data_IF_849687431557
#
_entry.id   IF_849687431557
#
_cell.length_a   1.000
_cell.length_b   1.000
_cell.length_c   1.000
_cell.angle_alpha   90.00
_cell.angle_beta   90.00
_cell.angle_gamma   90.00
#
_symmetry.space_group_name_H-M   'P 1'
#
loop_
_entity.id
_entity.type
_entity.pdbx_description
1 polymer ?
#
# COMPACT_ATOMS: atom_id res chain seq x y z
N UNK A 1 14.31 -8.77 -12.11
CA UNK A 1 14.57 -8.22 -10.49
C UNK A 1 14.64 -9.60 -9.53
N UNK A 2 15.29 -9.91 -9.04
CA UNK A 2 15.50 -11.33 -8.49
C UNK A 2 15.41 -10.11 -6.83
N UNK A 3 14.27 -10.45 -6.11
CA UNK A 3 14.10 -9.81 -5.02
C UNK A 3 15.02 -10.87 -3.72
N UNK A 4 15.64 -11.43 -4.01
CA UNK A 4 15.86 -12.57 -2.98
C UNK A 4 16.62 -12.95 -1.37
N UNK A 5 16.75 -11.31 -1.96
CA UNK A 5 17.85 -11.06 -0.80
C UNK A 5 17.54 -9.78 0.54
N UNK A 6 15.80 -10.13 0.37
CA UNK A 6 15.41 -9.05 1.50
C UNK A 6 15.01 -9.50 2.70
N UNK A 7 15.20 -9.29 3.80
CA UNK A 7 14.65 -10.20 5.13
C UNK A 7 13.18 -9.66 4.58
N UNK A 8 11.89 -10.68 4.86
CA UNK A 8 10.44 -10.49 4.94
C UNK A 8 10.00 -11.56 5.58
N UNK A 9 8.91 -11.37 6.48
CA UNK A 9 7.94 -12.00 7.17
C UNK A 9 6.43 -11.27 6.09
N UNK A 10 5.65 -12.35 6.13
CA UNK A 10 4.49 -12.34 5.36
C UNK A 10 3.56 -12.85 6.69
N UNK A 11 2.26 -11.47 6.90
CA UNK A 11 1.56 -11.82 7.40
C UNK A 11 -0.25 -11.34 6.75
N UNK A 12 -1.20 -12.33 6.86
CA UNK A 12 -2.33 -12.24 6.51
C UNK A 12 -2.96 -11.90 8.40
N UNK A 13 -4.11 -10.90 7.60
CA UNK A 13 -4.90 -10.59 8.41
C UNK A 13 -6.36 -10.79 7.78
N UNK A 14 -7.68 -10.33 8.88
CA UNK A 14 -8.75 -10.46 8.02
C UNK A 14 -9.51 -9.10 8.82
N UNK A 15 -10.38 -8.85 8.25
CA UNK A 15 -11.14 -7.24 8.81
C UNK A 15 -11.38 -6.13 7.58
N UNK A 16 -11.20 -4.80 7.72
CA UNK A 16 -11.56 -3.88 7.17
C UNK A 16 -10.36 -3.55 6.74
N UNK A 17 -9.78 -3.51 5.17
CA UNK A 17 -8.19 -3.84 4.84
C UNK A 17 -7.64 -2.27 5.29
N UNK A 18 -7.80 -1.02 5.82
CA UNK A 18 -7.49 0.24 5.41
C UNK A 18 -7.44 -0.03 7.09
N UNK A 19 -8.37 -0.42 7.54
CA UNK A 19 -7.73 -0.58 9.17
C UNK A 19 -6.79 -1.47 10.01
N UNK A 20 -6.95 -2.76 9.19
CA UNK A 20 -5.52 -3.91 9.25
C UNK A 20 -4.06 -3.55 9.19
N UNK A 21 -4.24 -2.70 8.00
CA UNK A 21 -3.59 -2.31 7.61
C UNK A 21 -2.88 -0.98 8.43
N UNK A 22 -3.52 0.07 8.67
CA UNK A 22 -2.88 1.23 9.77
C UNK A 22 -2.35 0.66 11.13
N UNK A 23 -3.20 -0.60 11.78
CA UNK A 23 -3.00 -1.11 12.83
C UNK A 23 -1.74 -2.16 12.51
N UNK A 24 -1.78 -2.54 11.61
CA UNK A 24 -0.47 -3.24 11.59
C UNK A 24 1.14 -2.75 11.25
N UNK A 25 0.84 -1.33 10.83
CA UNK A 25 2.16 -0.03 10.51
C UNK A 25 2.24 0.14 12.32
N UNK A 26 1.25 0.48 13.04
CA UNK A 26 1.87 0.53 14.33
C UNK A 26 2.01 -0.27 15.20
N UNK A 27 1.98 -1.52 15.23
CA UNK A 27 1.74 -2.87 15.87
C UNK A 27 3.65 -3.60 15.36
N UNK A 28 3.68 -2.86 13.93
CA UNK A 28 4.85 -3.14 13.52
C UNK A 28 5.78 -2.13 13.62
N UNK A 29 5.94 -1.19 13.96
CA UNK A 29 6.70 0.24 14.16
C UNK A 29 6.71 0.47 12.66
N UNK A 30 6.28 0.39 11.68
CA UNK A 30 6.93 0.48 10.19
C UNK A 30 6.94 2.42 9.93
N UNK A 31 8.40 2.07 9.22
CA UNK A 31 9.19 3.27 9.12
C UNK A 31 8.03 3.91 8.02
N UNK A 32 7.45 3.09 6.81
CA UNK A 32 7.06 3.42 5.56
C UNK A 32 5.99 2.39 5.03
N UNK A 33 4.67 2.83 4.92
CA UNK A 33 3.94 1.82 4.27
C UNK A 33 3.99 1.92 2.68
N UNK A 34 4.17 0.73 2.37
CA UNK A 34 4.35 0.50 0.27
C UNK A 34 3.17 0.31 0.03
N UNK A 35 1.93 0.89 -1.13
CA UNK A 35 0.88 -0.27 -1.19
C UNK A 35 1.24 -0.31 -2.88
N UNK A 36 0.66 -0.65 -3.15
CA UNK A 36 0.30 -1.18 -4.61
C UNK A 36 -0.78 -0.44 -5.41
N UNK A 37 -1.16 0.22 -6.30
CA UNK A 37 -2.20 1.03 -6.83
C UNK A 37 -2.38 -0.13 -8.52
N UNK A 38 -3.78 0.33 -8.93
CA UNK A 38 -3.91 0.19 -10.48
C UNK A 38 -3.49 1.09 -11.01
N UNK A 39 -3.02 0.40 -12.63
CA UNK A 39 -3.02 1.49 -13.40
C UNK A 39 -4.36 2.26 -13.73
N UNK A 40 -4.29 3.35 -14.61
CA UNK A 40 -5.36 4.80 -14.77
C UNK A 40 -6.40 4.59 -15.39
N UNK A 41 -7.78 4.43 -15.15
CA UNK A 41 -8.56 4.90 -16.46
C UNK A 41 -8.02 5.95 -17.36
N UNK A 42 -8.54 5.62 -18.59
CA UNK A 42 -8.01 6.91 -19.28
C UNK A 42 -8.85 8.61 -19.54
N UNK A 43 -9.68 8.10 -18.42
CA UNK A 43 -10.98 8.94 -18.31
C UNK A 43 -10.57 10.18 -17.31
N UNK A 44 -9.49 10.56 -16.81
CA UNK A 44 -9.68 11.80 -16.30
C UNK A 44 -9.51 11.71 -14.62
N UNK A 45 -9.64 10.54 -13.74
CA UNK A 45 -9.67 10.97 -12.35
C UNK A 45 -8.43 10.00 -12.00
N UNK A 46 -7.75 10.57 -11.18
CA UNK A 46 -6.87 9.82 -10.27
C UNK A 46 -7.55 9.59 -9.10
N UNK A 47 -8.13 8.51 -9.40
CA UNK A 47 -8.89 7.71 -8.18
C UNK A 47 -7.48 6.61 -7.71
N UNK A 48 -7.35 7.02 -6.44
CA UNK A 48 -7.08 5.80 -5.95
C UNK A 48 -7.53 5.31 -5.28
N UNK A 49 -7.50 3.81 -5.66
CA UNK A 49 -8.84 3.06 -4.83
C UNK A 49 -9.10 3.03 -3.04
N UNK A 50 -10.15 3.09 -2.94
CA UNK A 50 -10.70 3.64 -2.04
C UNK A 50 -9.74 3.27 -0.02
N UNK A 51 -9.21 2.11 -0.35
CA UNK A 51 -7.93 1.27 0.42
C UNK A 51 -7.20 2.19 0.54
N UNK A 52 -6.05 2.71 -0.78
CA UNK A 52 -5.20 3.42 -0.55
C UNK A 52 -5.30 4.69 0.20
N UNK A 53 -6.76 5.25 -0.46
CA UNK A 53 -6.78 6.94 0.31
C UNK A 53 -7.48 6.99 1.78
N UNK A 54 -7.96 5.57 2.10
CA UNK A 54 -8.39 5.66 3.33
C UNK A 54 -7.50 5.52 4.29
N UNK A 55 -5.90 4.53 4.01
CA UNK A 55 -4.72 4.53 4.65
C UNK A 55 -3.86 5.85 4.41
N UNK A 56 -3.84 6.48 3.56
CA UNK A 56 -3.24 7.64 3.32
C UNK A 56 -3.90 9.19 4.29
N UNK A 57 -4.89 8.82 4.71
CA UNK A 57 -5.86 10.22 5.76
C UNK A 57 -5.58 8.93 6.92
N UNK A 58 -5.69 8.13 7.04
CA UNK A 58 -5.83 7.03 8.86
C UNK A 58 -4.25 6.81 9.40
N UNK A 59 -3.59 6.92 8.65
CA UNK A 59 -2.10 6.95 9.10
C UNK A 59 -0.82 7.68 9.35
N UNK A 60 -0.23 7.45 10.28
CA UNK A 60 1.06 8.41 10.72
C UNK A 60 1.85 8.64 10.54
N UNK A 61 2.20 7.29 9.37
CA UNK A 61 3.23 6.86 8.84
C UNK A 61 3.53 6.77 7.27
N UNK A 62 4.55 7.47 6.61
CA UNK A 62 4.99 8.07 5.36
C UNK A 62 4.06 6.77 4.22
N UNK A 63 3.46 7.25 3.34
CA UNK A 63 2.66 6.36 2.42
C UNK A 63 3.43 6.19 0.79
N UNK A 64 3.82 5.07 0.41
CA UNK A 64 4.81 5.49 -1.31
C UNK A 64 3.25 4.71 -1.77
N UNK A 65 2.70 5.31 -3.08
CA UNK A 65 1.79 4.21 -3.73
C UNK A 65 2.70 4.30 -5.36
N UNK A 66 2.58 2.67 -5.39
CA UNK A 66 3.46 2.30 -6.73
C UNK A 66 2.67 1.81 -7.53
N UNK A 67 2.48 2.65 -8.68
CA UNK A 67 1.77 1.82 -9.91
C UNK A 67 2.23 0.72 -10.28
N UNK A 68 1.76 0.05 -11.45
CA UNK A 68 2.58 -1.01 -12.21
C UNK A 68 3.34 -0.13 -13.41
N UNK A 69 4.46 -1.01 -13.28
CA UNK A 69 5.49 -0.40 -14.46
C UNK A 69 4.75 -0.36 -15.55
N UNK A 70 5.16 0.59 -16.79
CA UNK A 70 5.10 0.95 -18.33
C UNK A 70 5.39 -0.36 -18.61
N UNK A 71 4.79 -1.32 -19.28
CA UNK A 71 5.47 -2.40 -20.28
C UNK A 71 6.20 -1.35 -21.35
N UNK A 72 7.14 -1.14 -21.26
CA UNK A 72 8.08 -0.91 -22.25
C UNK A 72 8.34 -2.04 -23.31
#
# INVERSE_FOLDING_TARGET
>A
MRANRLQHAVHERAGEPAEEIVAAAAAFDSDLVVLGVRKRSPVGKVLFGSVTQAVIFDTDRPVTAVAPADNV
#
